data_IF_043479170394
#
_entry.id   IF_043479170394
#
_cell.length_a   1.000
_cell.length_b   1.000
_cell.length_c   1.000
_cell.angle_alpha   90.00
_cell.angle_beta   90.00
_cell.angle_gamma   90.00
#
_symmetry.space_group_name_H-M   'P 1'
#
loop_
_entity.id
_entity.type
_entity.pdbx_description
1 polymer ?
#
# COMPACT_ATOMS: atom_id res chain seq x y z
N UNK A 1 -7.86 1.72 47.78
CA UNK A 1 -6.93 0.59 46.94
C UNK A 1 -7.31 0.55 46.15
N UNK A 2 -7.20 1.11 44.71
CA UNK A 2 -7.92 0.51 43.15
C UNK A 2 -6.54 -0.50 42.28
N UNK A 3 -7.70 -1.92 42.57
CA UNK A 3 -6.70 -2.72 42.00
C UNK A 3 -6.43 -2.42 39.76
N UNK A 4 -5.76 -1.84 39.69
CA UNK A 4 -5.48 -2.03 38.26
C UNK A 4 -4.61 -3.03 37.62
N UNK A 5 -5.40 -3.80 37.45
CA UNK A 5 -5.08 -5.64 36.80
C UNK A 5 -4.60 -5.37 35.92
N UNK A 6 -3.13 -5.59 36.03
CA UNK A 6 -2.02 -6.06 34.60
C UNK A 6 -3.36 -5.73 33.61
N UNK A 7 -3.51 -4.74 32.67
CA UNK A 7 -4.07 -4.20 31.66
C UNK A 7 -3.13 -3.22 30.97
N UNK A 8 -2.79 -3.33 29.85
CA UNK A 8 -2.26 -2.58 28.69
C UNK A 8 -2.82 -2.34 28.14
N UNK A 9 -3.02 -0.66 27.78
CA UNK A 9 -3.50 0.44 27.09
C UNK A 9 -2.90 -0.18 25.53
N UNK A 10 -3.75 -0.73 24.46
CA UNK A 10 -3.39 -0.76 23.57
C UNK A 10 -2.14 -0.07 22.79
N UNK A 11 -2.04 1.08 23.10
CA UNK A 11 -1.36 2.03 22.05
C UNK A 11 0.12 1.92 23.13
N UNK A 12 0.24 0.82 23.83
CA UNK A 12 1.64 0.79 24.50
C UNK A 12 2.24 -0.88 24.90
N UNK A 13 1.49 -1.31 23.68
CA UNK A 13 1.63 -3.25 23.49
C UNK A 13 2.72 -3.09 22.88
N UNK A 14 3.47 -2.28 21.93
CA UNK A 14 4.79 -2.71 21.11
C UNK A 14 5.65 -1.65 22.05
N UNK A 15 5.57 -0.78 22.68
CA UNK A 15 6.39 -0.52 23.54
C UNK A 15 6.83 -1.58 24.60
N UNK A 16 5.58 -1.86 25.42
CA UNK A 16 5.88 -2.67 26.65
C UNK A 16 6.76 -3.77 26.17
N UNK A 17 6.36 -4.63 24.57
CA UNK A 17 7.11 -5.67 23.98
C UNK A 17 8.46 -5.72 24.19
N UNK A 18 8.98 -4.41 23.54
CA UNK A 18 10.62 -3.86 23.71
C UNK A 18 11.22 -3.72 25.31
N UNK A 19 10.36 -2.80 25.80
CA UNK A 19 10.85 -2.99 27.15
C UNK A 19 11.11 -4.93 27.73
N UNK A 20 10.13 -5.69 28.08
CA UNK A 20 10.12 -7.20 28.51
C UNK A 20 11.42 -7.20 27.64
N UNK A 21 12.07 -7.71 26.11
CA UNK A 21 12.66 -8.02 25.21
C UNK A 21 13.92 -7.57 26.12
N UNK A 22 14.34 -6.33 25.96
CA UNK A 22 15.64 -5.49 26.75
C UNK A 22 15.77 -5.89 27.90
N UNK A 23 14.40 -6.49 29.03
CA UNK A 23 15.29 -6.38 30.63
C UNK A 23 15.54 -7.91 30.69
N UNK A 24 14.86 -9.14 29.42
CA UNK A 24 14.89 -10.65 29.63
C UNK A 24 15.95 -10.77 29.01
N UNK A 25 17.32 -10.39 28.75
CA UNK A 25 18.15 -10.07 28.36
C UNK A 25 18.28 -11.36 27.49
N UNK A 26 17.91 -11.40 25.94
CA UNK A 26 18.32 -12.80 25.03
C UNK A 26 16.97 -13.77 25.15
N UNK A 27 16.62 -13.66 26.65
CA UNK A 27 15.38 -15.10 27.30
C UNK A 27 14.24 -15.18 26.45
N UNK A 28 13.66 -13.60 26.08
CA UNK A 28 12.51 -13.88 24.98
C UNK A 28 12.78 -14.46 23.57
N UNK A 29 13.77 -14.28 22.62
CA UNK A 29 14.25 -14.64 21.73
C UNK A 29 14.79 -16.40 21.76
N UNK A 30 15.81 -16.45 22.84
CA UNK A 30 15.93 -17.86 23.12
C UNK A 30 14.70 -18.73 23.23
N UNK A 31 13.51 -18.64 24.10
CA UNK A 31 12.66 -19.30 24.49
C UNK A 31 11.55 -18.74 22.86
N UNK A 32 11.71 -18.08 21.78
CA UNK A 32 10.87 -18.21 20.72
C UNK A 32 12.04 -19.25 19.99
N UNK A 33 12.91 -19.32 19.84
CA UNK A 33 13.79 -20.57 19.15
C UNK A 33 13.58 -21.38 19.44
N UNK A 34 13.05 -21.96 20.84
CA UNK A 34 12.87 -23.20 21.17
C UNK A 34 11.04 -23.58 20.90
N UNK A 35 10.15 -23.05 20.49
CA UNK A 35 9.35 -22.65 19.90
C UNK A 35 9.30 -22.93 18.41
N UNK A 36 9.89 -21.86 18.00
CA UNK A 36 9.81 -22.42 16.35
C UNK A 36 11.36 -22.13 15.89
N UNK A 37 11.22 -22.99 14.47
CA UNK A 37 12.52 -22.84 13.45
C UNK A 37 12.31 -21.47 12.68
N UNK A 38 11.12 -21.12 12.57
CA UNK A 38 10.92 -19.86 11.38
C UNK A 38 9.74 -19.26 11.56
N UNK A 39 10.56 -17.84 11.70
CA UNK A 39 9.45 -16.59 11.90
C UNK A 39 8.43 -15.62 10.11
N UNK A 40 7.57 -15.54 10.20
CA UNK A 40 7.29 -15.08 8.63
C UNK A 40 6.33 -14.37 8.95
N UNK A 41 6.59 -13.21 8.99
CA UNK A 41 6.03 -11.55 8.77
C UNK A 41 5.60 -11.06 7.53
N UNK A 42 4.13 -10.48 7.33
CA UNK A 42 4.12 -10.54 6.31
C UNK A 42 3.06 -8.75 6.78
N UNK A 43 3.13 -8.18 5.59
CA UNK A 43 2.47 -6.44 5.34
C UNK A 43 3.54 -6.04 6.49
N UNK A 44 4.52 -5.97 6.42
CA UNK A 44 5.82 -5.66 7.40
C UNK A 44 5.83 -3.81 7.40
N UNK A 45 5.06 -3.27 6.11
CA UNK A 45 5.21 -1.93 6.00
C UNK A 45 3.67 -1.31 7.10
N UNK A 46 2.87 -2.34 7.61
CA UNK A 46 1.56 -2.02 8.76
C UNK A 46 2.70 -1.81 9.86
N UNK A 47 3.58 -2.28 10.55
CA UNK A 47 4.42 -2.58 11.30
C UNK A 47 4.60 -0.75 11.73
N UNK A 48 4.52 -0.70 13.25
CA UNK A 48 4.32 0.77 13.73
C UNK A 48 6.08 1.10 13.71
N UNK A 49 6.27 2.40 14.57
CA UNK A 49 7.60 3.14 14.47
C UNK A 49 8.06 2.16 16.02
N UNK A 50 7.36 1.64 16.29
CA UNK A 50 7.72 0.92 17.83
C UNK A 50 7.92 -0.55 17.65
N UNK A 51 6.79 -0.93 16.55
CA UNK A 51 7.27 -2.02 16.31
C UNK A 51 7.95 -2.44 15.77
N UNK A 52 8.88 -1.69 14.90
CA UNK A 52 10.52 -2.10 14.56
C UNK A 52 11.16 -1.89 15.58
N UNK A 53 11.22 -1.12 16.90
CA UNK A 53 12.16 -1.81 17.67
C UNK A 53 12.46 -2.98 17.81
N UNK A 54 10.90 -3.46 18.08
CA UNK A 54 10.70 -4.73 18.47
C UNK A 54 11.26 -5.74 17.00
N UNK A 55 10.87 -5.39 15.69
CA UNK A 55 11.71 -6.13 15.29
C UNK A 55 12.92 -5.76 14.93
N UNK A 56 14.09 -5.14 14.72
CA UNK A 56 15.18 -4.63 15.34
C UNK A 56 15.83 -5.87 16.18
N UNK A 57 14.94 -5.97 17.43
CA UNK A 57 16.03 -7.07 18.34
C UNK A 57 15.76 -8.77 17.64
N UNK A 58 14.60 -8.98 16.91
CA UNK A 58 14.15 -10.26 16.34
C UNK A 58 15.69 -10.32 15.58
N UNK A 59 15.83 -9.14 14.48
CA UNK A 59 16.82 -9.16 13.65
C UNK A 59 18.22 -10.02 13.97
N UNK A 60 18.34 -9.37 15.06
CA UNK A 60 20.13 -9.32 15.95
C UNK A 60 19.99 -11.01 16.36
N UNK A 61 18.78 -11.83 16.69
CA UNK A 61 18.62 -12.68 17.13
C UNK A 61 19.20 -13.92 16.04
N UNK A 62 19.71 -15.25 16.71
CA UNK A 62 20.36 -15.88 15.74
C UNK A 62 19.14 -17.50 15.98
N UNK A 63 18.39 -17.52 16.63
CA UNK A 63 17.35 -18.89 17.42
C UNK A 63 16.81 -19.26 16.75
N UNK A 64 16.14 -18.55 15.34
CA UNK A 64 15.36 -19.05 14.73
C UNK A 64 15.52 -18.10 12.92
N UNK A 65 15.29 -18.78 12.27
CA UNK A 65 14.85 -17.95 10.63
C UNK A 65 13.79 -16.93 10.80
N UNK A 66 14.12 -16.05 10.35
CA UNK A 66 12.90 -15.00 10.11
C UNK A 66 12.93 -14.49 8.69
N UNK A 67 11.61 -14.29 7.99
CA UNK A 67 11.61 -14.18 6.78
C UNK A 67 10.53 -12.78 6.96
N UNK A 68 10.35 -11.96 5.93
CA UNK A 68 9.92 -10.93 6.60
C UNK A 68 9.13 -10.26 5.09
N UNK A 69 8.20 -10.15 4.54
CA UNK A 69 7.51 -9.28 3.53
C UNK A 69 6.83 -8.94 3.56
N UNK A 70 6.82 -7.28 2.44
CA UNK A 70 5.90 -6.36 2.51
C UNK A 70 6.00 -5.67 1.15
N UNK A 71 5.51 -4.62 1.13
CA UNK A 71 5.36 -3.21 -0.40
C UNK A 71 5.26 -2.12 0.59
N UNK A 72 6.16 -1.24 0.46
CA UNK A 72 6.34 0.13 1.28
C UNK A 72 5.44 0.91 0.13
N UNK A 73 4.60 0.69 -0.89
CA UNK A 73 3.98 1.09 -1.59
C UNK A 73 3.01 1.02 -1.44
N UNK A 74 2.64 0.17 -0.20
CA UNK A 74 1.68 0.19 0.11
C UNK A 74 1.28 0.05 1.81
N UNK A 75 2.06 1.16 2.04
CA UNK A 75 1.68 1.69 3.59
C UNK A 75 0.74 3.11 3.49
N UNK A 76 0.00 2.35 4.27
CA UNK A 76 -1.61 3.31 4.52
C UNK A 76 -1.46 3.84 5.55
N UNK A 77 -0.97 2.71 6.66
CA UNK A 77 -1.10 3.13 8.10
C UNK A 77 -0.26 4.53 8.69
N UNK A 78 -0.81 5.35 9.33
CA UNK A 78 0.26 6.29 9.90
C UNK A 78 0.95 5.62 10.96
N UNK A 79 2.23 5.41 11.24
CA UNK A 79 2.49 4.91 12.12
C UNK A 79 2.51 5.67 13.23
N UNK A 80 2.39 5.24 14.56
CA UNK A 80 2.28 6.17 15.96
C UNK A 80 2.81 7.47 16.04
N UNK A 81 2.29 8.12 16.08
CA UNK A 81 2.85 10.03 16.06
C UNK A 81 3.58 9.80 17.39
N UNK A 82 3.51 9.24 18.79
CA UNK A 82 4.19 9.53 20.02
C UNK A 82 5.61 9.13 20.14
N UNK A 83 5.57 8.48 19.31
CA UNK A 83 7.20 8.02 19.12
C UNK A 83 8.00 8.92 18.32
N UNK A 84 9.51 9.39 18.53
CA UNK A 84 10.43 9.64 18.20
C UNK A 84 11.28 8.95 17.78
N UNK A 85 11.50 7.58 18.10
CA UNK A 85 12.26 6.64 17.36
C UNK A 85 11.79 5.89 16.07
N UNK A 86 12.80 5.71 14.99
CA UNK A 86 12.06 5.52 13.65
C UNK A 86 11.42 6.46 12.74
N UNK A 87 11.88 7.16 13.19
CA UNK A 87 10.96 8.55 12.90
C UNK A 87 10.83 9.08 11.34
N UNK A 88 12.77 7.90 10.72
CA UNK A 88 12.36 8.15 9.55
C UNK A 88 11.70 7.18 8.47
N UNK A 89 11.91 5.99 9.22
CA UNK A 89 11.52 4.69 9.13
C UNK A 89 9.69 4.94 8.71
N UNK A 90 9.16 5.60 8.09
CA UNK A 90 8.15 6.32 7.52
C UNK A 90 8.00 5.59 6.11
N UNK A 91 6.60 5.19 5.62
CA UNK A 91 6.06 5.08 4.42
C UNK A 91 7.31 4.31 3.71
N UNK A 92 7.72 5.34 2.30
CA UNK A 92 9.13 4.83 1.64
C UNK A 92 10.23 5.28 2.20
N UNK A 93 10.47 5.69 3.33
CA UNK A 93 11.83 5.52 4.10
C UNK A 93 11.69 4.58 4.72
N UNK A 94 10.85 3.49 5.00
CA UNK A 94 11.25 2.10 5.53
C UNK A 94 11.92 0.99 4.93
N UNK A 95 12.06 1.11 3.94
CA UNK A 95 12.80 0.76 2.60
C UNK A 95 14.25 0.67 3.26
N UNK A 96 14.47 1.94 3.41
CA UNK A 96 16.25 2.72 4.09
C UNK A 96 16.40 2.14 5.00
N UNK A 97 15.38 1.91 6.37
CA UNK A 97 15.46 1.33 7.39
C UNK A 97 16.20 -0.23 7.32
N UNK A 98 15.09 -1.22 6.02
CA UNK A 98 15.62 -2.31 5.99
C UNK A 98 16.99 -2.28 5.32
N UNK A 99 17.46 -1.61 4.25
CA UNK A 99 18.78 -1.53 4.21
C UNK A 99 19.81 -1.26 4.57
N UNK A 100 19.34 -0.46 6.48
CA UNK A 100 20.68 -0.75 7.26
C UNK A 100 20.99 -1.96 7.80
N UNK A 101 20.14 -2.55 7.62
CA UNK A 101 20.59 -3.98 8.55
C UNK A 101 20.99 -4.65 7.25
N UNK A 102 20.38 -4.55 6.07
CA UNK A 102 21.28 -5.44 5.51
C UNK A 102 22.99 -5.26 4.98
N UNK A 103 23.00 -3.59 5.29
CA UNK A 103 24.46 -3.57 4.93
C UNK A 103 25.35 -3.59 6.49
N UNK A 104 24.65 -4.45 7.45
CA UNK A 104 25.61 -4.84 8.64
C UNK A 104 24.97 -6.32 8.63
N UNK A 105 24.53 -6.88 7.20
CA UNK A 105 24.67 -8.86 7.03
C UNK A 105 23.46 -9.19 7.79
N UNK A 106 22.85 -8.54 8.80
CA UNK A 106 21.71 -8.93 9.31
C UNK A 106 20.36 -9.79 8.38
N UNK A 107 20.07 -8.98 7.27
CA UNK A 107 19.07 -9.14 6.37
C UNK A 107 19.78 -9.14 5.18
N UNK A 108 18.93 -10.04 4.15
CA UNK A 108 19.56 -10.17 2.65
C UNK A 108 17.86 -9.17 2.34
N UNK A 109 17.64 -8.45 1.17
CA UNK A 109 16.64 -7.73 0.97
C UNK A 109 16.87 -8.81 -0.81
N UNK A 110 15.20 -9.21 -1.17
CA UNK A 110 15.45 -9.54 -2.11
C UNK A 110 14.24 -8.90 -3.15
N UNK A 111 14.36 -8.22 -4.14
CA UNK A 111 13.32 -7.38 -4.53
C UNK A 111 12.30 -8.47 -5.51
N UNK A 112 11.12 -8.60 -5.48
CA UNK A 112 9.87 -9.27 -6.89
C UNK A 112 9.64 -8.42 -7.48
N UNK A 113 10.14 -8.29 -8.60
CA UNK A 113 9.41 -7.05 -9.76
C UNK A 113 8.24 -7.63 -10.32
N UNK A 114 7.18 -8.65 -10.05
CA UNK A 114 6.85 -9.15 -10.86
C UNK A 114 5.16 -9.30 -10.30
N UNK A 115 4.13 -9.70 -10.92
CA UNK A 115 2.79 -9.84 -10.67
C UNK A 115 1.57 -10.41 -11.45
N UNK A 116 1.40 -11.72 -10.48
CA UNK A 116 0.03 -12.70 -10.96
C UNK A 116 -1.06 -11.97 -10.95
N UNK A 117 -1.02 -10.50 -10.23
CA UNK A 117 -2.83 -10.72 -9.66
C UNK A 117 -3.57 -9.82 -10.98
N UNK A 118 -2.52 -8.56 -11.56
CA UNK A 118 -3.32 -7.88 -12.96
C UNK A 118 -2.47 -7.67 -13.78
N UNK A 119 -3.31 -7.59 -15.20
CA UNK A 119 -2.27 -6.97 -16.36
C UNK A 119 -1.31 -6.32 -16.44
N UNK A 120 -0.56 -5.99 -17.25
CA UNK A 120 0.96 -5.03 -17.64
C UNK A 120 0.26 -3.77 -18.10
N UNK A 121 -0.83 -3.47 -18.26
CA UNK A 121 -1.30 -2.16 -18.17
C UNK A 121 -1.45 -1.61 -16.82
N UNK A 122 -1.93 -2.08 -16.18
CA UNK A 122 -1.95 -2.01 -14.45
C UNK A 122 -0.87 -1.90 -13.75
N UNK A 123 0.10 -2.80 -14.07
CA UNK A 123 1.49 -2.92 -13.82
C UNK A 123 1.85 -1.41 -13.81
N UNK A 124 2.38 -0.86 -15.18
CA UNK A 124 3.23 0.17 -16.01
C UNK A 124 2.58 1.14 -15.27
N UNK A 125 1.00 1.09 -15.04
CA UNK A 125 0.41 2.67 -14.56
C UNK A 125 0.77 2.62 -13.06
N UNK A 126 0.74 1.78 -12.52
CA UNK A 126 0.92 1.40 -11.16
C UNK A 126 1.90 2.27 -10.24
N UNK A 127 3.43 1.56 -11.22
CA UNK A 127 4.79 2.13 -10.77
C UNK A 127 4.91 3.71 -11.65
N UNK A 128 3.93 4.34 -12.56
CA UNK A 128 4.50 5.57 -12.48
C UNK A 128 3.46 6.64 -11.32
N UNK A 129 2.76 6.31 -11.06
CA UNK A 129 2.11 6.95 -9.50
C UNK A 129 3.41 7.35 -8.81
N UNK A 130 4.56 6.52 -8.30
CA UNK A 130 5.63 7.19 -7.83
C UNK A 130 7.13 7.79 -8.27
N UNK A 131 7.26 8.78 -7.84
CA UNK A 131 8.76 9.42 -8.43
C UNK A 131 9.63 8.79 -8.93
N UNK A 132 10.48 9.06 -10.21
CA UNK A 132 11.65 7.89 -10.58
C UNK A 132 12.15 7.81 -9.52
N UNK A 133 12.76 8.97 -8.50
CA UNK A 133 13.75 8.96 -7.34
C UNK A 133 13.57 7.55 -6.81
N UNK A 134 12.61 7.31 -6.39
CA UNK A 134 12.10 6.32 -5.45
C UNK A 134 12.85 4.56 -6.35
N UNK A 135 13.46 4.89 -7.06
CA UNK A 135 14.22 3.82 -7.57
C UNK A 135 13.31 2.42 -7.42
N UNK A 136 11.79 2.34 -8.05
CA UNK A 136 11.25 1.34 -8.06
C UNK A 136 11.69 0.23 -9.09
N UNK A 137 12.32 -0.80 -9.01
CA UNK A 137 12.70 -1.94 -10.71
C UNK A 137 10.70 -1.57 -11.36
N UNK A 138 10.57 -1.51 -12.71
CA UNK A 138 9.34 -1.77 -13.38
C UNK A 138 8.80 -2.98 -13.09
N UNK A 139 7.69 -3.42 -13.07
CA UNK A 139 6.62 -4.65 -12.29
C UNK A 139 6.62 -5.25 -13.81
N UNK A 140 6.65 -6.84 -13.82
CA UNK A 140 6.09 -7.28 -15.28
C UNK A 140 4.71 -8.22 -14.56
N UNK A 141 4.00 -8.08 -15.43
CA UNK A 141 2.95 -8.67 -15.23
C UNK A 141 2.47 -10.58 -16.15
N UNK A 142 2.51 -10.89 -14.75
CA UNK A 142 2.75 -12.53 -15.42
C UNK A 142 1.24 -12.97 -15.73
N UNK A 143 0.40 -12.16 -15.54
CA UNK A 143 -0.96 -12.29 -16.01
C UNK A 143 -1.26 -11.99 -17.70
N UNK A 144 -2.17 -13.17 -17.63
CA UNK A 144 -2.02 -13.84 -18.95
C UNK A 144 -3.68 -13.72 -19.61
N UNK A 145 -5.06 -13.36 -18.79
CA UNK A 145 -6.19 -13.66 -18.94
C UNK A 145 -6.39 -11.71 -19.78
N UNK A 146 -7.29 -11.60 -20.73
CA UNK A 146 -7.87 -10.45 -21.10
C UNK A 146 -9.70 -10.49 -21.25
N UNK A 147 -10.46 -9.47 -20.64
CA UNK A 147 -11.96 -9.64 -20.48
C UNK A 147 -12.34 -8.46 -21.71
N UNK A 148 -11.62 -8.43 -22.75
CA UNK A 148 -12.17 -7.30 -23.78
C UNK A 148 -12.06 -5.82 -23.63
N UNK A 149 -12.60 -5.94 -21.98
CA UNK A 149 -12.22 -3.77 -21.82
C UNK A 149 -10.99 -3.90 -20.62
N UNK A 150 -9.62 -3.98 -21.41
CA UNK A 150 -8.33 -4.18 -19.97
C UNK A 150 -7.68 -2.96 -20.33
N UNK A 151 -6.72 -2.65 -18.79
CA UNK A 151 -5.99 -1.63 -18.51
C UNK A 151 -6.67 -0.20 -17.94
N UNK A 152 -6.28 1.06 -18.47
CA UNK A 152 -6.75 2.04 -17.66
C UNK A 152 -7.41 3.01 -18.07
N UNK A 153 -8.39 3.45 -17.85
CA UNK A 153 -9.65 4.06 -18.44
C UNK A 153 -10.15 5.99 -17.66
N UNK A 154 -9.84 6.74 -18.27
CA UNK A 154 -10.15 8.26 -17.79
C UNK A 154 -11.81 8.17 -18.28
N UNK A 155 -12.51 8.74 -17.36
CA UNK A 155 -14.18 8.16 -17.29
C UNK A 155 -14.08 10.10 -17.01
N UNK A 156 -14.71 10.64 -17.80
CA UNK A 156 -15.60 12.19 -17.45
C UNK A 156 -16.55 12.13 -16.73
N UNK A 157 -17.46 12.42 -15.36
CA UNK A 157 -18.06 12.60 -14.87
C UNK A 157 -18.97 12.63 -15.59
N UNK A 158 -19.47 13.57 -16.89
CA UNK A 158 -20.72 13.28 -17.71
C UNK A 158 -21.04 11.80 -18.21
N UNK A 159 -20.12 11.37 -18.08
CA UNK A 159 -20.29 9.59 -18.78
C UNK A 159 -20.14 8.27 -17.16
N UNK A 160 -19.63 8.99 -16.23
CA UNK A 160 -19.67 8.22 -14.94
C UNK A 160 -20.91 7.01 -15.16
N UNK A 161 -21.98 7.32 -14.88
CA UNK A 161 -23.17 6.56 -14.94
C UNK A 161 -23.28 5.68 -16.28
N UNK A 162 -23.34 6.39 -17.37
CA UNK A 162 -23.24 4.83 -18.09
C UNK A 162 -22.00 3.98 -17.91
N UNK A 163 -20.98 3.83 -17.59
CA UNK A 163 -19.59 3.32 -17.16
C UNK A 163 -19.87 2.24 -16.50
N UNK A 164 -20.47 2.99 -14.97
CA UNK A 164 -20.84 2.23 -13.75
C UNK A 164 -22.10 1.16 -14.48
N UNK A 165 -22.72 1.47 -15.56
CA UNK A 165 -24.15 0.69 -15.55
C UNK A 165 -23.42 -0.50 -17.01
N UNK A 166 -22.42 0.13 -17.86
CA UNK A 166 -21.61 -0.54 -18.51
C UNK A 166 -21.42 -1.97 -17.55
N UNK A 167 -20.31 -1.74 -16.57
CA UNK A 167 -19.16 -2.69 -15.88
C UNK A 167 -19.06 -2.67 -15.08
N UNK A 168 -19.65 -2.45 -14.52
CA UNK A 168 -20.43 -2.74 -12.92
C UNK A 168 -19.32 -2.42 -12.28
N UNK A 169 -18.30 -1.84 -11.93
CA UNK A 169 -16.70 -1.90 -11.65
C UNK A 169 -17.05 -1.54 -9.71
N UNK A 170 -16.39 -2.03 -9.18
CA UNK A 170 -16.38 -2.06 -7.51
C UNK A 170 -15.78 -0.54 -7.42
N UNK A 171 -16.62 0.41 -6.67
CA UNK A 171 -16.28 1.95 -7.03
C UNK A 171 -15.81 2.30 -5.54
N UNK A 172 -14.46 2.85 -5.75
CA UNK A 172 -13.55 3.21 -4.82
C UNK A 172 -13.27 4.81 -4.67
N UNK A 173 -12.97 5.43 -3.04
CA UNK A 173 -12.80 6.63 -2.92
C UNK A 173 -11.88 6.61 -1.88
N UNK A 174 -11.37 7.53 -1.78
CA UNK A 174 -10.12 7.83 -0.91
C UNK A 174 -10.77 8.09 0.63
N UNK A 175 -12.03 8.88 0.75
CA UNK A 175 -12.70 8.54 2.02
C UNK A 175 -13.86 8.88 2.34
N UNK A 176 -14.97 8.94 3.22
CA UNK A 176 -15.85 9.50 3.36
C UNK A 176 -16.82 11.02 2.56
N UNK A 177 -15.70 11.65 2.87
CA UNK A 177 -15.85 13.26 2.54
C UNK A 177 -14.97 13.33 0.72
N UNK A 178 -14.85 12.72 0.25
CA UNK A 178 -14.19 12.62 -1.10
C UNK A 178 -15.50 12.13 -2.00
N UNK A 179 -16.12 12.65 -2.90
CA UNK A 179 -17.33 12.75 -3.74
C UNK A 179 -18.75 12.10 -2.73
N UNK A 180 -18.42 13.46 -1.65
CA UNK A 180 -19.73 13.02 -0.57
C UNK A 180 -21.08 13.23 -1.30
N UNK A 181 -21.27 14.04 -2.56
CA UNK A 181 -22.67 14.48 -3.08
C UNK A 181 -23.09 13.30 -3.98
N UNK A 182 -21.91 12.45 -4.14
CA UNK A 182 -22.83 11.07 -4.80
C UNK A 182 -23.01 10.08 -3.61
N UNK A 183 -24.46 10.54 -3.44
CA UNK A 183 -25.33 9.10 -2.08
C UNK A 183 -25.27 8.53 -3.03
N UNK A 184 -25.83 8.29 -3.97
CA UNK A 184 -26.33 7.07 -4.78
C UNK A 184 -25.35 5.87 -5.41
N UNK A 185 -24.12 6.14 -5.02
CA UNK A 185 -22.97 4.94 -5.51
C UNK A 185 -22.21 4.93 -4.22
N UNK A 186 -22.62 3.53 -4.16
CA UNK A 186 -22.04 2.58 -2.94
C UNK A 186 -20.46 2.67 -3.44
N UNK A 187 -19.47 2.95 -2.23
CA UNK A 187 -18.29 3.39 -2.09
C UNK A 187 -17.46 2.41 -1.54
N UNK A 188 -16.42 2.05 -1.71
CA UNK A 188 -15.57 1.60 -0.39
C UNK A 188 -14.08 2.35 -0.10
N UNK A 189 -13.50 2.44 0.76
CA UNK A 189 -12.61 3.36 1.01
C UNK A 189 -11.03 2.46 0.73
N UNK A 190 -10.01 2.82 -0.06
CA UNK A 190 -8.88 2.60 -0.36
C UNK A 190 -8.03 1.65 0.72
N UNK A 191 -8.17 2.41 2.03
CA UNK A 191 -7.66 1.29 3.13
C UNK A 191 -8.82 0.51 3.32
N UNK A 192 -10.01 0.56 3.28
CA UNK A 192 -10.51 -1.29 3.28
C UNK A 192 -10.63 -2.26 2.10
N UNK A 193 -10.27 -1.64 1.18
CA UNK A 193 -9.75 -3.00 0.00
C UNK A 193 -8.55 -3.41 -0.02
N UNK A 194 -7.11 -3.02 0.55
CA UNK A 194 -6.11 -3.57 1.06
C UNK A 194 -6.24 -5.12 1.30
N UNK A 195 -5.37 -5.81 0.80
CA UNK A 195 -5.95 -7.11 0.52
C UNK A 195 -6.51 -7.69 -0.25
N UNK A 196 -7.32 -7.00 -0.69
CA UNK A 196 -8.97 -7.87 -1.93
C UNK A 196 -8.60 -7.16 -2.99
N UNK A 197 -9.48 -8.30 -4.62
CA UNK A 197 -9.15 -8.14 -5.38
C UNK A 197 -9.97 -8.29 -5.94
N UNK A 198 -10.34 -7.85 -6.95
CA UNK A 198 -11.52 -7.75 -7.93
C UNK A 198 -11.13 -7.42 -9.42
N UNK A 199 -12.36 -8.04 -10.31
CA UNK A 199 -12.02 -8.01 -11.86
C UNK A 199 -12.08 -6.41 -12.32
N UNK A 200 -12.81 -5.56 -11.89
CA UNK A 200 -12.90 -4.21 -12.45
C UNK A 200 -12.94 -3.44 -11.16
N UNK A 201 -12.30 -1.77 -11.14
CA UNK A 201 -12.49 -0.90 -10.12
C UNK A 201 -13.07 0.48 -10.48
N UNK A 202 -13.15 1.43 -10.22
CA UNK A 202 -13.73 2.60 -10.52
C UNK A 202 -13.30 3.67 -9.72
N UNK A 203 -12.37 4.56 -9.78
CA UNK A 203 -11.76 5.41 -8.81
C UNK A 203 -12.15 6.56 -8.82
N UNK A 204 -12.71 7.03 -7.94
CA UNK A 204 -12.79 8.21 -8.02
C UNK A 204 -12.10 9.12 -7.65
N UNK A 205 -11.17 10.33 -8.54
CA UNK A 205 -9.98 10.74 -8.36
C UNK A 205 -10.04 11.64 -7.52
N UNK A 206 -9.51 12.46 -6.63
CA UNK A 206 -9.32 13.45 -5.53
C UNK A 206 -8.42 14.65 -6.71
N UNK A 207 -8.41 15.84 -6.07
CA UNK A 207 -7.89 16.62 -6.53
C UNK A 207 -6.31 16.27 -6.95
N UNK A 208 -5.44 15.59 -5.88
CA UNK A 208 -3.90 15.40 -6.48
C UNK A 208 -4.01 13.90 -7.34
N UNK A 209 -4.91 13.10 -7.64
CA UNK A 209 -4.89 12.40 -8.35
C UNK A 209 -5.32 12.69 -9.59
N UNK A 210 -6.27 13.99 -10.20
CA UNK A 210 -6.33 14.59 -11.38
C UNK A 210 -5.31 15.50 -11.73
N UNK A 211 -4.93 16.09 -10.75
CA UNK A 211 -3.46 17.09 -10.93
C UNK A 211 -2.11 16.38 -11.77
N UNK A 212 -2.32 14.88 -10.87
CA UNK A 212 -1.49 14.14 -11.15
C UNK A 212 -1.39 13.56 -12.77
N UNK A 213 -2.46 12.98 -13.19
CA UNK A 213 -2.97 12.70 -14.49
C UNK A 213 -2.67 14.11 -15.69
N UNK A 214 -3.54 14.91 -14.91
CA UNK A 214 -3.41 16.21 -16.08
C UNK A 214 -2.54 17.26 -16.04
N UNK A 215 -1.49 16.91 -14.92
CA UNK A 215 -0.11 18.11 -15.12
C UNK A 215 1.12 17.25 -14.58
N UNK A 216 0.91 15.92 -14.53
CA UNK A 216 2.44 15.14 -14.10
C UNK A 216 3.10 15.58 -12.88
N UNK A 217 1.63 15.80 -11.61
CA UNK A 217 1.85 16.88 -10.32
C UNK A 217 2.14 15.38 -9.22
N UNK A 218 3.04 14.71 -9.37
CA UNK A 218 3.39 13.98 -7.83
C UNK A 218 2.24 14.08 -6.84
N UNK A 219 1.92 12.79 -6.53
CA UNK A 219 1.22 12.66 -5.34
C UNK A 219 2.00 12.41 -3.90
N UNK A 220 1.41 13.52 -3.04
CA UNK A 220 2.31 13.22 -1.84
C UNK A 220 2.31 11.73 -0.83
N UNK A 221 3.15 10.86 -0.76
CA UNK A 221 3.21 9.50 0.36
C UNK A 221 1.92 8.94 0.36
N UNK A 222 1.55 9.55 1.30
CA UNK A 222 0.14 8.84 1.73
C UNK A 222 -1.04 8.85 1.00
N UNK A 223 -0.84 10.03 0.09
CA UNK A 223 -1.78 9.88 -1.18
C UNK A 223 -1.78 9.01 -2.80
N UNK A 224 0.00 8.96 -2.70
CA UNK A 224 0.45 7.83 -3.80
C UNK A 224 0.00 6.30 -4.00
N UNK A 225 0.83 6.17 -2.01
CA UNK A 225 0.24 4.70 -1.41
C UNK A 225 -1.37 3.96 -1.77
N UNK A 226 -2.29 4.97 -1.56
CA UNK A 226 -3.30 5.05 -1.31
C UNK A 226 -4.04 4.79 -2.57
N UNK A 227 -3.36 5.39 -3.63
CA UNK A 227 -3.65 5.30 -4.95
C UNK A 227 -3.01 3.89 -5.55
N UNK A 228 -1.69 3.76 -5.38
CA UNK A 228 -1.39 2.63 -5.64
C UNK A 228 -2.17 1.62 -5.34
N UNK A 229 -2.23 1.38 -4.21
CA UNK A 229 -3.53 -0.28 -3.50
C UNK A 229 -4.90 0.33 -4.37
N UNK A 230 -5.44 1.23 -4.56
CA UNK A 230 -6.59 1.40 -5.24
C UNK A 230 -6.74 0.91 -6.76
N UNK A 231 -5.39 1.11 -7.60
CA UNK A 231 -5.08 0.94 -8.68
C UNK A 231 -4.91 -0.90 -9.01
N UNK A 232 -4.08 -1.02 -8.06
CA UNK A 232 -3.98 -2.45 -7.93
C UNK A 232 -4.99 -3.63 -7.22
N UNK A 233 -6.01 -3.00 -7.40
CA UNK A 233 -7.27 -3.95 -7.06
C UNK A 233 -7.64 -4.93 -8.06
N UNK A 234 -7.53 -4.24 -9.17
CA UNK A 234 -7.99 -4.76 -10.33
C UNK A 234 -7.64 -5.65 -10.88
N UNK A 235 -7.83 -6.70 -11.86
CA UNK A 235 -7.14 -8.21 -12.44
C UNK A 235 -7.69 -7.04 -13.76
N UNK A 236 -8.66 -6.87 -14.13
CA UNK A 236 -8.72 -6.18 -15.56
C UNK A 236 -8.94 -4.76 -15.94
N UNK A 237 -9.59 -4.12 -15.52
CA UNK A 237 -9.37 -2.45 -15.57
C UNK A 237 -10.17 -1.82 -14.63
N UNK A 238 -9.42 -0.33 -14.93
CA UNK A 238 -9.04 0.43 -13.60
C UNK A 238 -9.90 1.62 -14.30
N UNK A 239 -11.41 1.98 -14.12
CA UNK A 239 -11.96 3.15 -14.31
C UNK A 239 -11.44 3.99 -13.35
N UNK A 240 -10.56 5.49 -13.77
CA UNK A 240 -10.63 6.73 -13.41
C UNK A 240 -10.97 7.80 -13.34
N UNK A 241 -12.50 8.01 -12.73
CA UNK A 241 -13.26 8.96 -12.83
C UNK A 241 -12.99 10.64 -12.18
N UNK A 242 -13.33 11.08 -13.44
CA UNK A 242 -12.34 12.94 -13.45
C UNK A 242 -13.70 13.85 -13.65
N UNK A 243 -12.93 15.16 -12.77
CA UNK A 243 -14.73 16.06 -12.80
C UNK A 243 -14.46 16.41 -13.85
N UNK A 244 -13.31 16.56 -15.02
CA UNK A 244 -13.16 17.04 -16.44
C UNK A 244 -11.97 16.12 -16.91
N UNK A 245 -11.99 14.94 -18.25
CA UNK A 245 -11.13 14.82 -18.86
C UNK A 245 -10.00 15.96 -19.37
N UNK A 246 -8.83 15.57 -19.34
CA UNK A 246 -7.80 16.67 -19.79
C UNK A 246 -7.61 16.49 -21.44
N UNK A 247 -7.49 17.88 -22.20
CA UNK A 247 -7.53 17.81 -23.42
C UNK A 247 -6.27 17.29 -24.13
N UNK A 248 -5.40 17.35 -23.29
CA UNK A 248 -3.73 16.73 -23.38
C UNK A 248 -3.70 15.96 -22.36
N UNK A 249 -2.79 14.49 -22.95
CA UNK A 249 -2.60 13.88 -21.86
C UNK A 249 -0.61 13.24 -22.33
N UNK A 250 -0.59 13.20 -21.28
CA UNK A 250 0.94 12.49 -21.26
C UNK A 250 0.64 11.16 -21.43
N UNK A 251 1.37 10.60 -23.34
CA UNK A 251 1.59 9.66 -23.97
C UNK A 251 1.90 8.38 -22.82
N UNK A 252 2.86 8.73 -21.79
CA UNK A 252 3.79 7.66 -21.35
C UNK A 252 2.59 6.92 -20.16
N UNK A 253 1.49 7.83 -19.89
CA UNK A 253 0.40 6.93 -19.15
C UNK A 253 -0.25 5.80 -19.18
N UNK A 254 0.04 5.49 -20.82
CA UNK A 254 -0.97 4.06 -21.09
C UNK A 254 -2.66 4.57 -20.75
N UNK A 255 -3.08 5.63 -20.85
CA UNK A 255 -4.42 5.65 -20.33
C UNK A 255 -5.32 5.63 -21.76
N UNK A 256 -6.71 5.38 -21.73
CA UNK A 256 -7.33 5.34 -22.73
C UNK A 256 -8.40 6.10 -21.85
N UNK A 257 -9.15 7.36 -23.14
CA UNK A 257 -10.56 8.22 -22.56
C UNK A 257 -11.47 7.24 -22.93
N UNK A 258 -12.48 7.04 -22.14
CA UNK A 258 -13.91 5.89 -22.01
C UNK A 258 -14.83 6.96 -22.64
N UNK A 259 -15.25 6.68 -23.37
CA UNK A 259 -16.82 7.19 -24.14
C UNK A 259 -18.27 6.45 -24.35
N UNK A 260 -19.28 6.58 -23.97
CA UNK A 260 -20.27 5.91 -24.15
C UNK A 260 -20.52 5.42 -25.95
N UNK A 261 -20.48 4.40 -26.38
CA UNK A 261 -21.07 4.12 -27.82
C UNK A 261 -22.05 4.51 -28.34
#
# INVERSE_FOLDING_TARGET
>A
MNKLHGRVHKDYVEELAFEIINEAKGKVEFRLGRIFDEIIIDEVQDISREGLSVLEKLLYSREFDLFIVGDSRQSLIDSSLRSKKNKTADRLGLVKWYEKFENQGLLKIEHLAYTYRFNQAIAAFSDLIFEPTCGFAPTESRFKTCSGHDGIFLVDRKYMESYLETFSPVNLRYNKKSWANLEKVEFQNFGVVKGRTFDRVAIFATKPIQDFIGKGQYLKDKSACGFYVAVTRARYSVAIIMKSVPTTLNSNLGVKIWKPN
#
